data_IF_248268340765
#
_entry.id   IF_248268340765
#
_cell.length_a   1.000
_cell.length_b   1.000
_cell.length_c   1.000
_cell.angle_alpha   90.00
_cell.angle_beta   90.00
_cell.angle_gamma   90.00
#
_symmetry.space_group_name_H-M   'P 1'
#
loop_
_entity.id
_entity.type
_entity.pdbx_description
1 polymer ?
#
# COMPACT_ATOMS: atom_id res chain seq x y z
N UNK A 1 -24.44 -5.89 -10.63
CA UNK A 1 -23.41 -6.30 -10.62
C UNK A 1 -23.08 -5.19 -9.52
N UNK A 2 -22.38 -5.77 -8.69
CA UNK A 2 -21.54 -5.13 -7.20
C UNK A 2 -20.84 -4.01 -7.77
N UNK A 3 -21.23 -2.75 -7.39
CA UNK A 3 -19.88 -1.61 -7.70
C UNK A 3 -19.24 -1.19 -6.72
N UNK A 4 -18.23 -0.62 -6.66
CA UNK A 4 -17.86 0.18 -5.86
C UNK A 4 -18.39 1.87 -5.77
N UNK A 5 -18.58 2.23 -3.91
CA UNK A 5 -19.07 3.15 -3.69
C UNK A 5 -18.57 4.41 -3.89
N UNK A 6 -17.23 4.70 -4.42
CA UNK A 6 -16.35 5.66 -4.61
C UNK A 6 -16.08 5.36 -6.59
N UNK A 7 -15.76 6.79 -7.04
CA UNK A 7 -15.54 6.66 -8.31
C UNK A 7 -14.24 7.61 -8.64
N UNK A 8 -13.25 7.04 -7.39
CA UNK A 8 -11.59 6.90 -7.44
C UNK A 8 -11.29 6.61 -6.48
N UNK A 9 -9.97 5.98 -6.71
CA UNK A 9 -9.58 5.43 -5.04
C UNK A 9 -8.94 6.35 -4.39
N UNK A 10 -8.63 6.89 -3.28
CA UNK A 10 -7.84 8.19 -3.14
C UNK A 10 -7.80 8.05 -1.59
N UNK A 11 -7.96 7.19 -1.03
CA UNK A 11 -7.59 6.80 0.44
C UNK A 11 -8.33 5.56 0.54
N UNK A 12 -8.42 4.79 1.72
CA UNK A 12 -8.96 3.47 2.37
C UNK A 12 -9.57 4.19 3.17
N UNK A 13 -10.08 5.53 3.85
CA UNK A 13 -10.22 6.44 4.86
C UNK A 13 -12.08 6.65 3.82
N UNK A 14 -12.15 6.98 2.49
CA UNK A 14 -13.13 6.78 1.62
C UNK A 14 -13.86 5.68 1.75
N UNK A 15 -13.55 4.28 2.04
CA UNK A 15 -14.11 3.26 1.40
C UNK A 15 -15.03 2.51 2.93
N UNK A 16 -16.17 1.94 2.25
CA UNK A 16 -16.73 0.82 3.52
C UNK A 16 -16.39 -0.39 2.91
N UNK A 17 -16.55 -0.80 4.14
CA UNK A 17 -16.28 -2.52 4.53
C UNK A 17 -16.85 -3.25 2.93
N UNK A 18 -17.78 -3.08 2.53
CA UNK A 18 -18.46 -3.90 1.64
C UNK A 18 -17.88 -3.46 0.23
N UNK A 19 -16.84 -2.21 -0.02
CA UNK A 19 -16.31 -1.77 -1.05
C UNK A 19 -14.99 -2.86 -1.09
N UNK A 20 -14.27 -2.85 0.25
CA UNK A 20 -13.21 -4.07 0.16
C UNK A 20 -13.10 -5.56 0.17
N UNK A 21 -14.43 -5.87 1.01
CA UNK A 21 -15.10 -7.02 0.46
C UNK A 21 -14.99 -7.45 -1.16
N UNK A 22 -15.61 -6.62 -1.93
CA UNK A 22 -15.60 -6.39 -3.45
C UNK A 22 -14.52 -6.52 -4.43
N UNK A 23 -13.81 -5.51 -3.61
CA UNK A 23 -12.07 -5.31 -4.05
C UNK A 23 -11.55 -7.14 -4.27
N UNK A 24 -11.73 -7.50 -2.40
CA UNK A 24 -11.36 -8.70 -2.38
C UNK A 24 -11.67 -10.39 -3.04
N UNK A 25 -12.92 -10.23 -3.41
CA UNK A 25 -14.03 -11.03 -3.96
C UNK A 25 -13.12 -10.79 -5.84
N UNK A 26 -12.87 -9.84 -6.36
CA UNK A 26 -12.58 -9.36 -7.45
C UNK A 26 -10.99 -10.01 -7.32
N UNK A 27 -10.58 -9.70 -6.68
CA UNK A 27 -8.89 -9.83 -6.52
C UNK A 27 -8.89 -11.42 -6.78
N UNK A 28 -9.95 -12.30 -6.07
CA UNK A 28 -9.58 -13.99 -6.09
C UNK A 28 -9.59 -14.07 -7.22
N UNK A 29 -10.88 -13.93 -8.17
CA UNK A 29 -10.80 -14.59 -9.57
C UNK A 29 -9.94 -13.58 -10.10
N UNK A 30 -9.06 -12.88 -10.24
CA UNK A 30 -7.74 -12.32 -11.00
C UNK A 30 -6.51 -13.23 -10.12
N UNK A 31 -6.06 -13.56 -8.98
CA UNK A 31 -5.52 -14.08 -8.85
C UNK A 31 -5.49 -15.58 -9.17
N UNK A 32 -6.34 -15.98 -9.64
CA UNK A 32 -6.41 -17.46 -10.67
C UNK A 32 -6.06 -17.10 -11.78
N UNK A 33 -6.45 -15.76 -12.34
CA UNK A 33 -5.76 -15.44 -13.78
C UNK A 33 -4.51 -15.75 -14.21
N UNK A 34 -3.97 -14.95 -13.04
CA UNK A 34 -2.49 -14.94 -13.40
C UNK A 34 -1.87 -16.07 -12.67
N UNK A 35 -2.39 -16.88 -12.47
CA UNK A 35 -1.67 -18.63 -11.90
C UNK A 35 -1.97 -19.54 -13.69
N UNK A 36 -2.68 -19.00 -14.68
CA UNK A 36 -3.02 -19.40 -15.82
C UNK A 36 -1.87 -19.54 -16.80
N UNK A 37 -1.61 -20.44 -17.55
CA UNK A 37 -0.44 -20.29 -18.98
C UNK A 37 -0.62 -18.75 -19.70
N UNK A 38 -2.25 -18.52 -19.66
CA UNK A 38 -2.42 -17.12 -20.67
C UNK A 38 -2.68 -16.33 -19.22
N UNK A 39 -1.73 -15.26 -18.87
CA UNK A 39 -2.20 -14.34 -17.77
C UNK A 39 -3.31 -13.20 -18.25
N UNK A 40 -3.66 -12.63 -19.34
CA UNK A 40 -4.23 -11.81 -19.89
C UNK A 40 -5.42 -11.95 -20.30
N UNK A 41 -6.48 -11.00 -20.08
CA UNK A 41 -7.98 -10.95 -19.62
C UNK A 41 -8.33 -9.77 -20.78
N UNK A 42 -9.20 -9.99 -21.78
CA UNK A 42 -9.48 -9.02 -22.62
C UNK A 42 -9.97 -7.92 -22.10
N UNK A 43 -10.68 -7.41 -21.05
CA UNK A 43 -11.54 -6.71 -20.14
C UNK A 43 -11.61 -5.12 -19.92
N UNK A 44 -10.46 -4.77 -20.73
CA UNK A 44 -10.06 -3.27 -20.61
C UNK A 44 -9.08 -3.00 -21.76
N UNK A 45 -9.99 -3.89 -23.15
CA UNK A 45 -8.83 -3.13 -24.47
C UNK A 45 -9.11 -1.68 -25.05
N UNK A 46 -10.83 -0.81 -24.94
CA UNK A 46 -10.55 0.28 -24.99
C UNK A 46 -10.94 1.21 -24.02
N UNK A 47 -9.75 1.00 -22.89
CA UNK A 47 -8.96 1.78 -21.69
C UNK A 47 -7.95 2.48 -21.64
N UNK A 48 -7.77 3.60 -21.52
CA UNK A 48 -5.95 4.09 -21.94
C UNK A 48 -5.75 4.23 -20.39
N UNK A 49 -5.01 3.99 -19.59
CA UNK A 49 -4.28 4.16 -18.60
C UNK A 49 -3.11 5.23 -18.11
N UNK A 50 -2.93 5.94 -18.08
CA UNK A 50 -1.63 6.98 -17.56
C UNK A 50 -1.30 7.03 -15.73
N UNK A 51 -0.35 6.29 -16.21
CA UNK A 51 0.56 6.22 -14.80
C UNK A 51 1.61 7.65 -14.10
N UNK A 52 1.23 7.93 -13.73
CA UNK A 52 2.03 9.79 -13.47
C UNK A 52 3.03 9.66 -11.91
N UNK A 53 3.78 9.44 -11.77
CA UNK A 53 4.77 9.25 -11.01
C UNK A 53 5.59 10.03 -10.91
N UNK A 54 5.46 11.29 -10.14
CA UNK A 54 6.11 12.46 -9.98
C UNK A 54 7.14 12.02 -8.54
N UNK A 55 7.54 10.68 -8.09
CA UNK A 55 8.49 10.49 -6.89
C UNK A 55 8.77 9.13 -7.19
N UNK A 56 10.30 8.80 -7.39
CA UNK A 56 10.83 7.03 -7.66
C UNK A 56 9.82 6.55 -6.95
N UNK A 57 9.53 5.29 -7.70
CA UNK A 57 8.99 4.41 -7.34
C UNK A 57 8.83 2.79 -8.69
N UNK A 58 10.20 2.16 -8.62
CA UNK A 58 10.15 1.11 -8.87
C UNK A 58 9.05 0.19 -8.97
N UNK A 59 8.91 -0.48 -7.70
CA UNK A 59 7.70 -1.73 -7.11
C UNK A 59 6.09 -1.07 -7.66
N UNK A 60 6.07 -0.04 -7.31
CA UNK A 60 4.47 0.43 -7.56
C UNK A 60 4.34 0.50 -8.86
N UNK A 61 5.37 1.36 -9.72
CA UNK A 61 4.89 1.04 -11.00
C UNK A 61 5.05 -0.17 -11.81
N UNK A 62 5.76 -0.82 -11.96
CA UNK A 62 5.94 -2.17 -12.43
C UNK A 62 4.17 -3.12 -11.75
N UNK A 63 4.00 -3.05 -10.86
CA UNK A 63 3.11 -3.62 -10.25
C UNK A 63 1.76 -3.32 -10.91
N UNK A 64 1.51 -1.97 -11.09
CA UNK A 64 0.29 -1.13 -11.86
C UNK A 64 0.24 -1.46 -13.66
N UNK A 65 1.58 -1.30 -13.41
CA UNK A 65 1.78 -1.44 -15.41
C UNK A 65 1.62 -2.74 -15.64
N UNK A 66 2.10 -3.80 -14.83
CA UNK A 66 1.27 -5.51 -15.06
C UNK A 66 0.05 -5.95 -14.91
N UNK A 67 -0.46 -5.00 -13.99
CA UNK A 67 -1.85 -5.12 -14.13
C UNK A 67 -2.72 -4.78 -14.88
N UNK A 68 -1.73 -3.72 -15.28
CA UNK A 68 -3.26 -2.65 -16.49
C UNK A 68 -2.95 -3.61 -17.63
N UNK A 69 -1.91 -4.21 -17.88
CA UNK A 69 -1.21 -4.72 -19.38
C UNK A 69 -2.09 -6.41 -18.98
N UNK A 70 -2.32 -7.13 -17.88
CA UNK A 70 -2.65 -8.19 -18.06
C UNK A 70 -4.53 -7.99 -17.96
N UNK A 71 -5.07 -6.68 -17.46
CA UNK A 71 -6.21 -6.50 -18.22
C UNK A 71 -6.43 -6.12 -19.82
N UNK A 72 -5.46 -5.87 -20.67
CA UNK A 72 -5.41 -5.33 -21.67
C UNK A 72 -5.51 -3.73 -22.32
N UNK A 73 -5.56 -3.31 -20.92
CA UNK A 73 -5.61 -1.80 -21.52
C UNK A 73 -4.16 -1.36 -22.08
N UNK A 74 -4.84 -0.45 -22.72
CA UNK A 74 -2.97 0.61 -22.90
C UNK A 74 -2.86 1.36 -21.97
N UNK A 75 -1.53 1.38 -21.97
CA UNK A 75 -0.68 2.09 -20.29
C UNK A 75 0.03 3.41 -21.24
N UNK A 76 0.08 4.31 -20.96
CA UNK A 76 0.70 5.71 -20.90
C UNK A 76 1.65 5.83 -19.23
N UNK A 77 3.22 5.35 -19.54
CA UNK A 77 4.40 5.87 -18.10
C UNK A 77 4.61 7.32 -18.22
N UNK A 78 4.47 8.16 -17.76
CA UNK A 78 4.84 9.70 -17.07
C UNK A 78 5.83 9.14 -16.08
N UNK A 79 7.08 9.97 -16.35
CA UNK A 79 7.94 10.45 -15.57
C UNK A 79 8.30 12.07 -15.58
N UNK A 80 7.91 12.14 -13.54
CA UNK A 80 8.74 13.84 -13.45
C UNK A 80 9.87 14.08 -14.08
N UNK A 81 10.71 13.17 -13.29
CA UNK A 81 12.39 13.26 -13.78
C UNK A 81 12.87 13.54 -14.94
N UNK A 82 11.93 13.34 -16.22
CA UNK A 82 12.08 14.12 -17.76
C UNK A 82 11.42 14.49 -18.30
N UNK A 83 10.71 15.50 -17.67
CA UNK A 83 9.42 16.14 -18.28
C UNK A 83 9.58 17.94 -17.89
N UNK A 84 8.65 18.53 -18.58
CA UNK A 84 8.26 19.75 -18.42
C UNK A 84 8.26 20.83 -17.05
N UNK A 85 7.64 19.43 -16.40
CA UNK A 85 7.29 20.13 -14.70
C UNK A 85 8.14 20.93 -14.74
N UNK A 86 9.43 20.82 -15.23
CA UNK A 86 10.65 21.26 -14.69
C UNK A 86 10.88 22.78 -15.25
N UNK A 87 10.02 23.15 -16.15
CA UNK A 87 9.69 23.98 -16.72
C UNK A 87 8.44 25.36 -16.38
N UNK A 88 7.74 24.70 -14.69
CA UNK A 88 7.49 25.71 -13.83
C UNK A 88 5.51 25.37 -14.39
N UNK A 89 5.16 23.99 -15.48
CA UNK A 89 3.60 23.49 -15.55
C UNK A 89 3.06 22.98 -14.79
N UNK A 90 1.44 23.78 -13.89
CA UNK A 90 1.18 23.35 -13.02
C UNK A 90 0.42 21.67 -13.19
N UNK A 91 0.56 21.05 -11.87
CA UNK A 91 -0.40 19.48 -11.82
C UNK A 91 -1.22 19.44 -12.53
N UNK A 92 -2.62 20.83 -12.58
CA UNK A 92 -3.36 20.51 -13.44
C UNK A 92 -3.07 20.25 -15.01
N UNK A 93 -2.31 21.16 -15.21
CA UNK A 93 -2.03 21.60 -16.43
C UNK A 93 -1.46 20.32 -17.42
N UNK A 94 -0.71 20.10 -16.65
CA UNK A 94 -0.12 18.48 -17.03
C UNK A 94 -0.82 17.27 -17.26
N UNK A 95 -1.33 17.45 -16.26
CA UNK A 95 -2.70 16.35 -16.51
C UNK A 95 -3.67 16.48 -17.46
N UNK A 96 -4.19 17.92 -17.28
CA UNK A 96 -5.36 18.15 -18.46
C UNK A 96 -4.49 17.70 -19.65
N UNK A 97 -2.92 18.18 -20.51
CA UNK A 97 -2.72 17.83 -21.33
C UNK A 97 -2.60 16.42 -22.05
N UNK A 98 -2.03 15.32 -20.56
CA UNK A 98 -2.55 14.13 -20.88
C UNK A 98 -3.81 13.58 -21.21
N UNK A 99 -5.21 13.63 -20.33
CA UNK A 99 -6.10 13.60 -20.85
C UNK A 99 -6.82 13.77 -21.97
N UNK A 100 -6.36 15.17 -22.78
CA UNK A 100 -6.61 15.64 -24.06
C UNK A 100 -6.17 14.43 -24.86
N UNK A 101 -5.14 13.57 -25.05
CA UNK A 101 -5.15 12.55 -25.46
C UNK A 101 -6.21 11.26 -25.37
N UNK A 102 -7.56 11.46 -24.76
CA UNK A 102 -8.59 10.46 -24.46
C UNK A 102 -7.85 9.20 -23.38
N UNK A 103 -7.17 9.76 -22.60
CA UNK A 103 -6.63 8.65 -21.30
C UNK A 103 -8.23 8.73 -20.08
N UNK A 104 -8.70 7.28 -20.10
CA UNK A 104 -9.54 7.24 -18.95
C UNK A 104 -9.70 7.70 -17.85
N UNK A 105 -8.07 6.92 -17.07
CA UNK A 105 -7.70 6.72 -15.83
C UNK A 105 -6.20 7.45 -15.47
N UNK A 106 -6.52 7.62 -14.60
CA UNK A 106 -4.92 8.57 -13.76
C UNK A 106 -4.34 7.43 -12.89
N UNK A 107 -3.63 6.80 -13.00
CA UNK A 107 -2.91 6.04 -11.31
C UNK A 107 -1.76 7.28 -11.19
N UNK A 108 -1.54 8.01 -9.89
CA UNK A 108 -0.83 8.99 -9.66
C UNK A 108 -0.41 8.89 -8.39
N UNK A 109 1.09 8.94 -8.48
CA UNK A 109 2.10 8.86 -7.27
C UNK A 109 2.72 10.50 -6.88
N UNK A 110 2.57 10.74 -5.86
CA UNK A 110 3.03 11.95 -5.38
C UNK A 110 3.34 12.53 -4.50
N UNK A 111 4.68 13.20 -3.98
CA UNK A 111 5.47 13.86 -2.96
C UNK A 111 4.40 14.16 -1.89
N UNK A 112 3.47 15.62 -2.35
CA UNK A 112 2.55 15.85 -1.46
C UNK A 112 1.25 15.65 -1.47
N UNK A 113 0.74 15.05 -0.23
CA UNK A 113 -0.33 14.59 0.77
C UNK A 113 -1.67 15.38 -0.23
N UNK A 114 -2.72 14.68 -0.80
CA UNK A 114 -3.69 15.16 -0.91
C UNK A 114 -3.92 15.45 -2.58
N UNK A 115 -2.74 15.09 -3.19
CA UNK A 115 -2.99 15.49 -4.51
C UNK A 115 -3.58 15.14 -5.31
N UNK A 116 -4.17 13.57 -5.23
CA UNK A 116 -5.30 12.86 -5.55
C UNK A 116 -6.51 13.21 -5.03
N UNK A 117 -6.33 13.99 -3.90
CA UNK A 117 -8.34 14.61 -3.58
C UNK A 117 -7.99 15.98 -4.37
N UNK A 118 -6.89 16.62 -4.50
CA UNK A 118 -6.98 17.73 -5.30
C UNK A 118 -7.35 17.61 -6.93
N UNK A 119 -6.48 16.73 -7.50
CA UNK A 119 -7.30 16.16 -8.87
C UNK A 119 -8.45 15.74 -9.25
N UNK A 120 -8.74 15.22 -8.39
CA UNK A 120 -10.23 14.38 -8.19
C UNK A 120 -11.58 15.42 -8.59
N UNK A 121 -11.22 16.95 -8.02
CA UNK A 121 -11.92 18.09 -8.23
C UNK A 121 -11.82 19.01 -9.47
N UNK A 122 -11.05 18.31 -10.31
CA UNK A 122 -10.59 19.44 -11.32
C UNK A 122 -9.98 18.31 -12.68
N UNK A 123 -10.77 17.25 -12.71
CA UNK A 123 -10.38 16.46 -13.65
C UNK A 123 -12.00 15.53 -13.98
N UNK A 124 -11.54 14.75 -15.25
CA UNK A 124 -12.66 14.23 -15.64
C UNK A 124 -12.15 12.62 -15.93
N UNK A 125 -11.66 11.98 -14.81
CA UNK A 125 -10.90 10.91 -14.95
C UNK A 125 -11.14 10.13 -13.70
N UNK A 126 -11.07 8.97 -13.98
CA UNK A 126 -11.16 8.14 -12.63
C UNK A 126 -9.57 8.32 -12.20
N UNK A 127 -9.35 8.72 -11.08
CA UNK A 127 -8.57 8.84 -9.90
C UNK A 127 -8.17 7.65 -9.25
N UNK A 128 -6.15 6.68 -9.02
CA UNK A 128 -6.19 6.07 -8.59
C UNK A 128 -4.51 6.24 -7.94
N UNK A 129 -4.44 6.72 -6.23
CA UNK A 129 -3.78 7.34 -5.41
C UNK A 129 -2.47 5.87 -5.32
N UNK A 130 -1.37 6.34 -6.00
CA UNK A 130 -0.91 5.23 -5.64
C UNK A 130 0.71 5.33 -4.43
N UNK A 131 0.07 5.98 -4.04
CA UNK A 131 1.05 6.72 -2.70
C UNK A 131 1.22 8.29 -2.48
N UNK A 132 0.94 9.11 -1.42
CA UNK A 132 0.87 10.49 -1.82
C UNK A 132 1.28 11.06 -0.73
N UNK A 133 2.65 11.75 -0.12
CA UNK A 133 3.44 12.18 0.88
C UNK A 133 3.40 11.17 1.90
N UNK A 134 3.27 11.41 3.26
CA UNK A 134 3.28 10.35 4.17
C UNK A 134 1.63 10.23 4.37
N UNK A 135 0.78 10.51 3.58
CA UNK A 135 -0.71 10.70 3.96
C UNK A 135 -1.57 9.05 3.94
N UNK A 136 -1.54 8.75 2.06
CA UNK A 136 -2.03 7.37 1.70
C UNK A 136 -1.41 6.35 0.91
N UNK A 137 -1.65 5.37 0.91
CA UNK A 137 -1.47 4.66 -0.16
C UNK A 137 -2.16 3.03 0.14
N UNK A 138 -3.41 3.80 -0.49
CA UNK A 138 -4.69 2.50 -0.35
C UNK A 138 -4.44 1.03 -1.06
N UNK A 139 -4.01 0.75 -2.11
CA UNK A 139 -3.87 -0.18 -2.93
C UNK A 139 -2.33 -0.62 -1.87
N UNK A 140 -1.76 -0.59 -1.02
CA UNK A 140 -1.01 -1.45 -0.57
C UNK A 140 -1.74 -1.44 0.73
N UNK A 141 -2.77 -0.82 1.65
CA UNK A 141 -3.30 -1.31 3.13
C UNK A 141 -4.25 -2.65 2.22
N UNK A 142 -4.45 -2.25 0.63
CA UNK A 142 -5.77 -3.35 0.30
C UNK A 142 -5.02 -4.53 0.60
N UNK A 143 -3.42 -4.69 -0.29
CA UNK A 143 -3.15 -6.18 -0.50
C UNK A 143 -2.26 -6.37 0.97
N UNK A 144 -1.86 -5.92 2.04
CA UNK A 144 -1.62 -5.91 2.94
C UNK A 144 -2.75 -6.95 3.54
N UNK A 145 -3.69 -6.77 3.92
CA UNK A 145 -5.13 -6.91 4.46
C UNK A 145 -5.79 -8.13 3.82
N UNK A 146 -5.64 -7.66 2.09
CA UNK A 146 -5.67 -9.05 1.47
C UNK A 146 -4.50 -10.43 2.14
N UNK A 147 -3.45 -10.47 2.05
CA UNK A 147 -2.35 -11.48 2.17
C UNK A 147 -2.76 -11.56 3.84
N UNK A 148 -3.23 -10.93 4.76
CA UNK A 148 -3.68 -11.47 6.33
C UNK A 148 -4.82 -12.66 5.60
N UNK A 149 -5.88 -11.89 5.31
CA UNK A 149 -7.32 -12.73 4.76
C UNK A 149 -6.63 -13.99 4.50
N UNK A 150 -6.20 -14.16 3.62
CA UNK A 150 -5.21 -15.36 2.58
C UNK A 150 -4.62 -16.15 3.53
N UNK A 151 -3.47 -15.44 4.48
CA UNK A 151 -2.85 -16.70 5.37
C UNK A 151 -3.29 -17.18 6.64
N UNK A 152 -4.09 -15.92 6.82
CA UNK A 152 -5.37 -16.32 8.37
C UNK A 152 -6.74 -16.75 8.16
N UNK A 153 -7.40 -16.75 7.10
CA UNK A 153 -8.89 -16.93 6.59
C UNK A 153 -9.48 -15.74 6.96
N UNK A 154 -8.97 -14.84 7.76
CA UNK A 154 -9.94 -14.07 8.11
C UNK A 154 -8.80 -12.44 8.69
N UNK A 155 -9.41 -11.25 8.68
CA UNK A 155 -8.76 -9.96 9.39
C UNK A 155 -9.32 -9.60 10.15
N UNK A 156 -10.74 -10.14 10.14
CA UNK A 156 -11.47 -9.60 12.14
C UNK A 156 -11.59 -10.30 12.81
N UNK A 157 -11.04 -9.63 14.00
CA UNK A 157 -10.75 -9.82 15.18
C UNK A 157 -9.10 -10.60 15.77
N UNK A 158 -8.50 -10.23 14.72
CA UNK A 158 -7.02 -10.27 14.69
C UNK A 158 -6.12 -8.75 15.10
N UNK A 159 -5.36 -9.48 15.54
CA UNK A 159 -4.01 -8.29 16.37
C UNK A 159 -3.03 -8.01 15.38
N UNK A 160 -3.12 -6.57 14.75
CA UNK A 160 -2.01 -6.83 14.29
C UNK A 160 -1.08 -5.50 14.63
N UNK A 161 0.31 -5.79 14.88
CA UNK A 161 0.72 -4.32 15.05
C UNK A 161 2.01 -3.73 13.95
N UNK A 162 1.51 -2.57 13.87
CA UNK A 162 2.80 -2.16 12.73
C UNK A 162 3.90 -1.58 13.63
N UNK A 163 5.19 -1.85 13.20
CA UNK A 163 5.99 -1.40 13.87
C UNK A 163 7.59 -0.57 12.68
N UNK A 164 7.48 0.04 13.71
CA UNK A 164 8.78 1.50 13.10
C UNK A 164 8.80 2.51 12.97
N UNK A 165 8.63 3.24 11.94
CA UNK A 165 8.77 4.66 11.47
C UNK A 165 7.27 4.61 10.92
N UNK A 166 6.32 5.11 11.90
CA UNK A 166 5.04 5.47 11.94
C UNK A 166 5.10 6.64 11.32
N UNK A 167 5.69 8.02 11.99
CA UNK A 167 5.40 9.19 11.95
C UNK A 167 5.48 9.60 10.36
N UNK A 168 6.43 9.11 9.28
CA UNK A 168 6.97 8.98 7.49
C UNK A 168 6.11 8.19 6.45
N UNK A 169 5.18 7.19 7.36
CA UNK A 169 4.73 6.24 6.81
C UNK A 169 3.27 6.21 6.06
N UNK A 170 3.00 6.60 5.01
CA UNK A 170 2.17 6.40 4.31
C UNK A 170 1.18 4.80 4.27
N UNK A 171 2.21 3.80 4.23
CA UNK A 171 1.37 2.91 4.68
C UNK A 171 0.83 2.06 6.18
N UNK A 172 2.28 2.82 6.65
CA UNK A 172 0.90 2.66 8.33
C UNK A 172 -0.64 2.99 8.63
N UNK A 173 -0.61 4.44 7.55
CA UNK A 173 -2.11 4.82 8.11
C UNK A 173 -3.26 4.28 7.26
N UNK A 174 -2.64 4.23 6.22
CA UNK A 174 -3.46 3.37 5.16
C UNK A 174 -3.70 2.03 6.00
N UNK A 175 -2.89 1.45 6.37
CA UNK A 175 -3.06 -0.20 7.13
C UNK A 175 -3.56 0.28 8.57
N UNK A 176 -3.74 1.19 9.11
CA UNK A 176 -4.77 1.37 10.17
C UNK A 176 -5.87 1.33 9.65
N UNK A 177 -6.36 2.34 8.53
CA UNK A 177 -7.87 2.60 8.63
C UNK A 177 -8.53 1.11 7.73
N UNK A 178 -7.81 0.44 7.06
CA UNK A 178 -7.77 -0.54 6.26
C UNK A 178 -8.12 -1.74 7.55
N UNK A 179 -7.92 -2.25 7.76
CA UNK A 179 -7.65 -3.29 9.24
C UNK A 179 -8.91 -2.71 10.16
N UNK A 180 -9.03 -1.34 10.84
CA UNK A 180 -9.68 -1.14 11.43
C UNK A 180 -11.32 -1.30 10.86
N UNK A 181 -11.22 -0.63 9.68
CA UNK A 181 -12.46 -1.35 8.73
C UNK A 181 -13.35 -2.42 8.62
N UNK A 182 -11.73 -3.40 8.77
CA UNK A 182 -11.94 -4.94 8.58
C UNK A 182 -12.26 -5.52 10.15
N UNK A 183 -12.44 -4.51 11.10
CA UNK A 183 -12.72 -5.15 12.36
C UNK A 183 -11.33 -5.60 12.94
N UNK A 184 -10.04 -5.57 12.56
CA UNK A 184 -8.91 -5.99 13.52
C UNK A 184 -8.82 -5.05 14.75
N UNK A 185 -7.80 -5.52 15.68
CA UNK A 185 -7.36 -4.78 16.48
C UNK A 185 -5.94 -4.68 16.29
N UNK A 186 -5.50 -3.14 15.92
CA UNK A 186 -4.37 -2.50 15.34
C UNK A 186 -3.37 -1.89 17.06
N UNK A 187 -2.24 -2.28 16.74
CA UNK A 187 -1.26 -1.60 17.63
C UNK A 187 -0.36 -1.19 17.08
N UNK A 188 0.75 0.22 16.75
CA UNK A 188 1.55 0.66 16.56
C UNK A 188 2.95 0.87 17.63
N UNK A 189 4.05 0.23 16.93
CA UNK A 189 5.15 -0.04 17.93
C UNK A 189 6.38 0.75 17.22
N UNK A 190 6.92 1.17 17.95
CA UNK A 190 8.51 2.03 17.71
C UNK A 190 8.75 2.78 18.28
N UNK A 191 10.49 3.66 17.96
CA UNK A 191 10.78 5.09 19.12
C UNK A 191 9.77 5.45 19.56
N UNK A 192 10.05 6.69 20.62
CA UNK A 192 8.80 7.63 20.78
C UNK A 192 8.75 8.78 20.10
N UNK A 193 9.66 8.90 19.38
CA UNK A 193 10.09 9.97 17.96
C UNK A 193 9.51 9.96 16.69
N UNK A 194 9.20 8.48 16.46
CA UNK A 194 9.02 7.92 15.29
C UNK A 194 7.30 7.30 15.60
N UNK A 195 6.18 8.12 16.93
CA UNK A 195 4.69 7.71 16.91
C UNK A 195 4.55 9.26 16.98
N UNK A 196 3.47 9.52 16.25
CA UNK A 196 2.77 10.97 16.05
C UNK A 196 2.11 11.12 17.67
N UNK A 197 2.30 12.38 17.70
CA UNK A 197 1.87 12.88 19.16
C UNK A 197 0.00 12.54 19.55
N UNK A 198 -0.47 12.03 18.15
CA UNK A 198 -2.02 11.86 18.83
C UNK A 198 -2.28 10.68 17.87
N UNK A 199 -1.63 9.55 17.70
CA UNK A 199 -1.62 8.58 16.98
C UNK A 199 -3.14 7.95 18.05
N UNK A 200 -2.96 8.04 19.06
CA UNK A 200 -4.04 7.58 20.25
C UNK A 200 -5.46 7.72 19.32
N UNK A 201 -5.66 8.77 18.70
CA UNK A 201 -7.12 9.02 18.22
C UNK A 201 -7.44 8.37 17.32
N UNK A 202 -6.48 7.76 16.86
CA UNK A 202 -7.10 6.91 15.17
C UNK A 202 -7.40 5.54 16.43
N UNK A 203 -7.80 5.55 17.38
CA UNK A 203 -8.39 4.29 17.79
C UNK A 203 -7.17 3.05 18.38
N UNK A 204 -5.93 3.17 17.91
CA UNK A 204 -5.14 2.63 17.95
C UNK A 204 -3.93 2.20 19.49
N UNK A 205 -3.60 1.16 19.72
CA UNK A 205 -2.65 0.82 21.22
C UNK A 205 -1.34 1.42 20.16
N UNK A 206 -0.76 1.71 21.58
CA UNK A 206 1.06 2.40 21.51
C UNK A 206 1.81 1.70 22.40
N UNK A 207 2.99 0.83 21.61
CA UNK A 207 3.82 0.24 22.61
C UNK A 207 5.11 0.86 22.00
N UNK A 208 6.17 0.55 23.00
CA UNK A 208 7.39 0.99 22.67
C UNK A 208 8.48 0.12 23.01
N UNK A 209 8.18 -1.15 23.66
CA UNK A 209 8.45 -2.82 23.67
C UNK A 209 8.87 -3.61 22.65
N UNK A 210 9.06 -3.64 21.43
CA UNK A 210 8.99 -4.72 20.57
C UNK A 210 8.78 -5.96 20.87
N UNK A 211 8.69 -6.57 22.34
CA UNK A 211 8.76 -7.65 22.60
C UNK A 211 7.61 -8.31 22.47
N UNK A 212 6.85 -7.35 23.87
CA UNK A 212 5.61 -7.22 24.24
C UNK A 212 4.37 -6.80 23.07
N UNK A 213 4.87 -6.16 21.97
CA UNK A 213 4.14 -5.97 20.96
C UNK A 213 4.02 -7.50 20.03
N UNK A 214 4.72 -8.03 19.86
CA UNK A 214 4.89 -9.04 19.15
C UNK A 214 4.25 -10.07 20.15
N UNK A 215 4.16 -10.40 21.04
CA UNK A 215 3.77 -11.67 22.29
C UNK A 215 2.01 -11.08 22.35
N UNK A 216 1.44 -9.96 21.86
CA UNK A 216 0.02 -9.57 21.94
C UNK A 216 -0.10 -9.62 20.37
N UNK A 217 0.63 -9.63 19.29
CA UNK A 217 0.03 -9.93 17.94
C UNK A 217 -0.19 -10.90 17.20
N UNK A 218 -0.95 -11.35 16.21
CA UNK A 218 -0.83 -12.14 15.16
C UNK A 218 0.00 -11.93 13.89
N UNK A 219 -0.06 -10.82 13.94
CA UNK A 219 0.52 -10.66 12.43
C UNK A 219 1.42 -8.99 13.23
N UNK A 220 2.76 -8.95 12.67
CA UNK A 220 3.69 -7.73 12.72
C UNK A 220 3.81 -7.65 11.02
N UNK A 221 3.53 -5.97 11.18
CA UNK A 221 4.13 -5.55 9.49
C UNK A 221 5.13 -4.37 9.99
N UNK A 222 6.40 -4.89 8.86
CA UNK A 222 7.28 -4.06 9.67
C UNK A 222 7.39 -3.22 8.94
N UNK A 223 7.65 -2.01 9.12
CA UNK A 223 8.00 -0.62 8.32
C UNK A 223 9.39 -0.70 8.22
N UNK A 224 9.63 -0.03 6.84
CA UNK A 224 11.00 0.40 6.48
C UNK A 224 11.42 1.65 7.17
N UNK A 225 12.87 1.82 7.91
CA UNK A 225 13.08 2.98 8.39
C UNK A 225 13.60 3.56 6.74
N UNK A 226 12.81 4.99 6.59
CA UNK A 226 13.02 6.08 5.76
C UNK A 226 14.04 6.87 5.82
N UNK A 227 15.28 6.41 6.03
CA UNK A 227 16.09 7.90 6.49
C UNK A 227 16.49 8.95 5.19
N UNK A 228 15.88 8.67 3.87
CA UNK A 228 15.52 9.58 3.48
C UNK A 228 14.30 10.64 3.12
N UNK A 229 13.65 10.58 3.89
CA UNK A 229 12.62 11.37 4.33
C UNK A 229 13.12 12.07 6.37
N UNK A 230 13.71 11.71 6.40
CA UNK A 230 14.69 12.28 8.05
C UNK A 230 15.55 13.62 7.86
N UNK A 231 14.71 14.57 7.97
CA UNK A 231 15.66 16.06 7.98
C UNK A 231 16.55 15.92 9.11
N UNK A 232 16.14 15.43 10.69
CA UNK A 232 17.05 15.01 11.96
C UNK A 232 16.85 13.71 11.96
N UNK A 233 18.01 13.46 12.92
CA UNK A 233 18.11 12.34 13.12
C UNK A 233 16.76 11.86 14.55
N UNK A 234 16.01 10.56 14.31
CA UNK A 234 15.26 10.38 15.33
C UNK A 234 15.40 9.41 16.04
N UNK A 235 16.64 9.00 16.25
CA UNK A 235 17.26 7.86 16.72
C UNK A 235 18.79 7.93 16.94
N UNK A 236 19.52 7.48 17.71
CA UNK A 236 20.93 7.74 17.74
C UNK A 236 21.58 7.40 16.72
N UNK A 237 21.02 5.86 16.35
CA UNK A 237 21.86 5.03 15.51
C UNK A 237 21.16 4.40 14.49
N UNK A 238 21.48 3.61 13.53
CA UNK A 238 20.90 2.35 12.74
C UNK A 238 21.14 0.95 13.62
N UNK A 239 22.18 1.03 14.15
CA UNK A 239 22.77 -0.26 15.14
C UNK A 239 21.74 -0.12 16.44
N UNK A 240 21.16 1.11 17.54
CA UNK A 240 20.47 1.42 18.30
C UNK A 240 18.85 0.48 17.58
N UNK A 241 18.62 1.63 16.82
CA UNK A 241 17.52 1.35 15.83
C UNK A 241 17.34 -0.52 16.37
N UNK A 242 17.99 -1.46 15.28
CA UNK A 242 18.19 -2.52 15.64
C UNK A 242 17.61 -3.39 16.41
N UNK A 243 18.78 -3.10 17.37
CA UNK A 243 19.03 -3.29 18.64
C UNK A 243 17.69 -3.69 19.73
N UNK A 244 16.88 -2.49 19.15
CA UNK A 244 15.65 -2.32 19.79
C UNK A 244 14.45 -2.68 18.97
N UNK A 245 14.63 -2.50 17.77
CA UNK A 245 12.92 -2.85 17.48
C UNK A 245 13.59 -3.26 15.89
N UNK A 246 14.21 -3.89 15.68
CA UNK A 246 14.50 -5.02 14.47
C UNK A 246 14.73 -6.36 15.10
N UNK A 247 13.73 -7.47 14.15
CA UNK A 247 13.34 -8.45 14.19
C UNK A 247 13.99 -9.46 13.55
N UNK A 248 14.79 -10.42 14.77
CA UNK A 248 15.76 -11.53 14.44
C UNK A 248 15.24 -12.80 14.63
N UNK A 249 15.64 -13.98 14.17
CA UNK A 249 14.83 -15.27 14.91
C UNK A 249 15.03 -15.74 16.39
N UNK A 250 16.30 -15.23 16.91
CA UNK A 250 16.05 -15.66 18.45
C UNK A 250 14.81 -14.73 19.04
N UNK A 251 14.62 -13.89 18.96
CA UNK A 251 13.12 -12.92 19.43
C UNK A 251 12.32 -13.76 19.15
N UNK A 252 11.87 -14.21 17.80
CA UNK A 252 10.39 -14.80 17.54
C UNK A 252 10.46 -16.42 17.85
N UNK A 253 11.91 -17.12 17.79
CA UNK A 253 12.13 -18.30 18.83
C UNK A 253 11.66 -18.05 20.37
N UNK A 254 11.95 -17.04 21.00
CA UNK A 254 11.30 -16.56 22.58
C UNK A 254 9.65 -15.89 22.67
N UNK A 255 9.33 -16.63 21.43
CA UNK A 255 7.62 -16.01 21.53
C UNK A 255 7.26 -17.07 21.60
N UNK A 256 6.01 -16.95 22.74
CA UNK A 256 5.08 -18.95 22.78
C UNK A 256 3.90 -19.32 21.43
N UNK A 257 4.26 -17.69 20.55
CA UNK A 257 3.27 -18.54 19.28
C UNK A 257 4.00 -18.43 18.59
N UNK A 258 3.82 -18.73 17.05
CA UNK A 258 3.99 -18.31 15.85
C UNK A 258 3.31 -16.88 15.39
N UNK A 259 3.80 -16.36 15.04
CA UNK A 259 3.26 -14.94 14.23
C UNK A 259 3.47 -14.67 12.76
N UNK A 260 2.72 -13.89 11.78
CA UNK A 260 2.90 -13.73 10.67
C UNK A 260 3.60 -12.41 10.58
N UNK A 261 4.84 -12.48 9.68
CA UNK A 261 5.99 -11.27 9.51
C UNK A 261 5.61 -10.65 8.20
N UNK A 262 5.21 -9.72 7.80
CA UNK A 262 5.24 -9.05 6.85
C UNK A 262 6.17 -7.24 6.28
N UNK A 263 6.25 -7.04 5.31
CA UNK A 263 7.30 -5.47 5.06
C UNK A 263 6.67 -5.26 3.69
N UNK A 264 5.89 -4.30 3.82
CA UNK A 264 5.74 -3.27 2.28
C UNK A 264 6.70 -2.98 1.81
N UNK A 265 8.23 -3.38 1.71
CA UNK A 265 9.37 -3.72 1.09
C UNK A 265 9.66 -2.02 0.61
N UNK A 266 10.84 -1.64 0.17
CA UNK A 266 11.84 -2.40 0.33
C UNK A 266 12.27 -3.16 1.28
N UNK A 267 12.89 -4.41 1.53
CA UNK A 267 13.53 -4.27 3.13
C UNK A 267 14.67 -3.84 3.37
N UNK A 268 15.43 -3.10 4.19
CA UNK A 268 16.79 -3.03 4.77
C UNK A 268 17.05 -4.33 6.05
N UNK A 269 17.68 -5.19 5.18
CA UNK A 269 18.07 -6.79 5.79
C UNK A 269 19.23 -6.01 6.40
N UNK A 270 18.80 -7.11 7.87
CA UNK A 270 19.57 -6.74 8.93
C UNK A 270 19.20 -5.27 10.06
N UNK A 271 18.00 -4.20 9.53
CA UNK A 271 17.57 -3.56 10.24
C UNK A 271 16.07 -3.82 10.95
N UNK A 272 15.52 -3.57 10.33
CA UNK A 272 13.98 -3.97 10.39
C UNK A 272 13.69 -5.34 10.62
N UNK A 273 14.06 -6.37 9.69
CA UNK A 273 14.34 -8.02 10.13
C UNK A 273 15.35 -8.47 9.66
N UNK A 274 16.33 -9.24 10.04
CA UNK A 274 17.02 -9.93 9.51
C UNK A 274 16.72 -11.22 8.39
N UNK A 275 17.52 -11.30 7.46
CA UNK A 275 17.67 -12.32 6.13
C UNK A 275 16.85 -13.57 6.45
N UNK A 276 17.26 -14.20 7.60
CA UNK A 276 16.62 -15.64 8.16
C UNK A 276 15.28 -15.23 8.10
N UNK A 277 14.76 -14.40 8.73
CA UNK A 277 13.55 -14.23 8.88
C UNK A 277 12.39 -13.68 7.79
N UNK A 278 13.09 -12.65 7.27
CA UNK A 278 12.91 -12.17 5.84
C UNK A 278 12.11 -13.45 5.09
N UNK A 279 13.12 -14.46 4.96
CA UNK A 279 13.55 -15.61 4.08
C UNK A 279 12.92 -16.69 4.72
N UNK A 280 11.84 -16.64 5.77
CA UNK A 280 11.14 -17.53 6.70
C UNK A 280 9.75 -17.81 6.35
N UNK A 281 9.65 -19.52 6.55
CA UNK A 281 7.74 -19.66 6.55
C UNK A 281 7.15 -18.60 7.28
N UNK A 282 7.42 -17.93 8.13
CA UNK A 282 6.62 -16.98 8.77
C UNK A 282 6.23 -15.88 7.89
N UNK A 283 7.06 -14.82 7.45
CA UNK A 283 7.01 -14.05 6.26
C UNK A 283 6.74 -14.19 5.02
N UNK A 284 5.37 -13.20 4.96
CA UNK A 284 4.68 -13.59 3.83
C UNK A 284 4.75 -12.68 2.50
N UNK A 285 6.10 -12.01 2.76
CA UNK A 285 6.37 -10.65 1.78
C UNK A 285 6.65 -10.64 0.22
N UNK A 286 6.73 -12.17 -0.37
CA UNK A 286 6.89 -11.91 -1.99
C UNK A 286 5.17 -12.51 -1.99
N UNK A 287 4.36 -13.04 -0.83
CA UNK A 287 3.23 -13.49 -1.20
C UNK A 287 2.48 -12.17 -1.57
N UNK A 288 2.93 -11.09 -0.50
CA UNK A 288 2.35 -9.70 -0.64
C UNK A 288 2.86 -8.60 -1.79
N UNK A 289 3.74 -9.10 -2.62
CA UNK A 289 3.96 -8.61 -4.12
C UNK A 289 3.10 -8.91 -4.65
N UNK A 290 3.03 -10.45 -4.77
CA UNK A 290 2.18 -11.37 -5.53
C UNK A 290 0.55 -10.65 -5.77
N UNK A 291 0.33 -10.61 -4.36
CA UNK A 291 -1.10 -10.37 -3.90
C UNK A 291 -1.72 -9.07 -4.43
N UNK A 292 -0.67 -7.79 -4.51
CA UNK A 292 -1.00 -6.51 -5.22
C UNK A 292 -1.04 -6.48 -6.65
N UNK A 293 -0.39 -7.09 -7.71
CA UNK A 293 -1.28 -7.30 -8.83
C UNK A 293 -2.72 -7.62 -8.87
N UNK A 294 -3.07 -8.55 -8.62
CA UNK A 294 -3.92 -9.19 -8.26
C UNK A 294 -5.35 -7.90 -7.91
N UNK A 295 -4.70 -7.48 -6.39
CA UNK A 295 -5.73 -5.93 -5.93
C UNK A 295 -5.66 -4.77 -7.07
N UNK A 296 -4.48 -4.20 -7.67
CA UNK A 296 -4.31 -4.01 -8.69
C UNK A 296 -5.18 -4.11 -9.53
N UNK A 297 -5.15 -5.42 -10.06
CA UNK A 297 -6.60 -5.52 -10.96
C UNK A 297 -7.66 -5.51 -11.02
N UNK A 298 -7.85 -5.62 -9.55
CA UNK A 298 -9.29 -5.70 -8.79
C UNK A 298 -9.52 -4.52 -9.28
N UNK A 299 -8.82 -3.24 -8.40
CA UNK A 299 -9.35 -1.92 -8.72
C UNK A 299 -9.47 -0.92 -9.79
N UNK A 300 -8.64 -1.44 -10.44
CA UNK A 300 -8.59 -0.83 -11.66
C UNK A 300 -10.22 -1.08 -12.59
N UNK A 301 -10.40 -3.04 -12.80
CA UNK A 301 -11.72 -3.38 -13.25
C UNK A 301 -12.57 -2.78 -12.67
N UNK A 302 -12.41 -2.61 -11.29
CA UNK A 302 -13.94 -2.20 -10.31
C UNK A 302 -14.13 -0.50 -11.25
N UNK A 303 -13.27 0.11 -10.76
CA UNK A 303 -13.42 1.69 -11.34
C UNK A 303 -13.42 1.72 -12.99
N UNK A 304 -12.84 1.49 -13.58
CA UNK A 304 -13.30 1.02 -15.22
C UNK A 304 -14.57 0.68 -15.23
N UNK A 305 -15.55 -0.39 -14.52
CA UNK A 305 -16.57 -0.84 -15.00
C UNK A 305 -17.75 0.65 -14.67
N UNK A 306 -17.51 1.67 -14.42
CA UNK A 306 -18.21 3.00 -13.41
C UNK A 306 -18.12 3.72 -15.06
N UNK A 307 -17.13 3.80 -15.86
CA UNK A 307 -16.35 4.97 -16.86
C UNK A 307 -17.02 4.12 -18.17
N UNK A 308 -17.94 2.78 -18.63
CA UNK A 308 -18.04 2.55 -19.41
C UNK A 308 -20.00 2.80 -19.36
N UNK A 309 -20.22 2.95 -18.44
CA UNK A 309 -22.11 3.49 -18.20
C UNK A 309 -22.36 4.68 -18.30
#
# INVERSE_FOLDING_TARGET
MSELSVNHLLGIKYLKERDIELIFETADQFKEVINRPIKKVPSLRDITIANLFFENSTRTKLSFELAEKRLSADVINFSAAQSSVKKGETLIDTVNNILSMKVDMVVMRHPNPGAGVFLSKHVNASIINAGDGAHEHPTQALLDTYSIREKLGSVKGKNVVIVGDILHSRVALSNIYALQLQGAKVMVCGPKTLLPKYIKDLGVKVETNLKKALEWCDVANMLRVQNERMDISYFPSTREYTQQFGVNKELLNSLDKEIVIMHPGPINRGVEITSDVADSKQAIILNQVENGVAIRMAVIYLLASKIKQ
#
